data_IF_623454910523
#
_entry.id   IF_623454910523
#
_cell.length_a   1.000
_cell.length_b   1.000
_cell.length_c   1.000
_cell.angle_alpha   90.00
_cell.angle_beta   90.00
_cell.angle_gamma   90.00
#
_symmetry.space_group_name_H-M   'P 1'
#
loop_
_entity.id
_entity.type
_entity.pdbx_description
1 polymer ?
#
# COMPACT_ATOMS: atom_id res chain seq x y z
N UNK A 1 -0.66 -3.48 -33.56
CA UNK A 1 -0.71 -2.54 -32.29
C UNK A 1 0.73 -2.69 -31.69
N UNK A 2 1.33 -1.40 -31.45
CA UNK A 2 2.46 -0.77 -30.94
C UNK A 2 2.51 -1.76 -29.45
N UNK A 3 4.08 -1.94 -28.56
CA UNK A 3 4.11 -2.58 -27.52
C UNK A 3 3.46 -1.02 -26.22
N UNK A 4 3.84 0.20 -26.82
CA UNK A 4 3.05 1.62 -26.34
C UNK A 4 1.76 1.43 -26.19
N UNK A 5 0.90 0.92 -27.20
CA UNK A 5 -0.48 1.11 -27.29
C UNK A 5 -1.11 0.48 -26.46
N UNK A 6 -0.42 -1.43 -26.42
CA UNK A 6 -0.93 -2.24 -25.48
C UNK A 6 -0.58 -1.66 -24.35
N UNK A 7 0.34 -1.36 -23.70
CA UNK A 7 0.71 -0.30 -21.99
C UNK A 7 -0.28 0.24 -21.73
N UNK A 8 -0.37 1.36 -22.56
CA UNK A 8 -1.49 2.09 -22.62
C UNK A 8 -3.14 1.74 -22.03
N UNK A 9 -3.26 0.72 -22.85
CA UNK A 9 -4.28 0.29 -22.63
C UNK A 9 -4.54 -0.58 -21.45
N UNK A 10 -3.68 -0.83 -20.90
CA UNK A 10 -3.42 -2.02 -19.65
C UNK A 10 -3.14 -0.92 -18.61
N UNK A 11 -2.96 0.12 -18.43
CA UNK A 11 -1.92 1.33 -17.63
C UNK A 11 -3.82 2.02 -17.55
N UNK A 12 -4.39 2.04 -18.33
CA UNK A 12 -5.80 3.08 -18.74
C UNK A 12 -6.73 2.39 -17.64
N UNK A 13 -6.93 0.58 -18.23
CA UNK A 13 -7.91 -0.11 -17.47
C UNK A 13 -7.36 -0.43 -15.60
N UNK A 14 -6.22 -0.22 -15.66
CA UNK A 14 -5.55 -0.22 -14.35
C UNK A 14 -6.04 0.80 -13.25
N UNK A 15 -6.31 2.00 -14.01
CA UNK A 15 -6.13 3.06 -13.63
C UNK A 15 -7.62 3.34 -13.20
N UNK A 16 -8.64 3.06 -14.18
CA UNK A 16 -10.09 2.79 -14.18
C UNK A 16 -10.20 1.66 -12.78
N UNK A 17 -10.10 0.55 -12.60
CA UNK A 17 -10.12 -0.12 -11.45
C UNK A 17 -9.61 0.51 -10.27
N UNK A 18 -8.68 1.45 -10.18
CA UNK A 18 -7.80 1.32 -9.08
C UNK A 18 -8.35 2.63 -8.48
N UNK A 19 -9.25 3.82 -9.22
CA UNK A 19 -9.03 5.24 -8.86
C UNK A 19 -10.04 5.71 -8.16
N UNK A 20 -10.21 4.60 -7.08
CA UNK A 20 -11.24 4.92 -5.81
C UNK A 20 -12.59 5.15 -6.00
N UNK A 21 -13.12 4.72 -6.95
CA UNK A 21 -14.90 5.61 -7.40
C UNK A 21 -15.43 3.50 -7.37
N UNK A 22 -16.23 3.15 -6.47
CA UNK A 22 -16.93 2.20 -6.20
C UNK A 22 -17.35 1.05 -6.96
N UNK A 23 -17.16 0.24 -6.72
CA UNK A 23 -17.25 -0.60 -7.91
C UNK A 23 -18.92 -1.18 -9.08
N UNK A 24 -19.85 -0.46 -8.58
CA UNK A 24 -20.99 -0.24 -8.43
C UNK A 24 -20.96 1.50 -9.62
N UNK A 25 -20.23 1.99 -9.63
CA UNK A 25 -19.86 3.11 -10.51
C UNK A 25 -19.21 2.87 -11.75
N UNK A 26 -18.42 2.02 -12.07
CA UNK A 26 -17.65 1.21 -12.86
C UNK A 26 -18.83 0.74 -14.02
N UNK A 27 -18.80 1.64 -15.51
CA UNK A 27 -19.50 0.72 -16.18
C UNK A 27 -18.20 0.14 -17.23
N UNK A 28 -18.42 -1.00 -17.80
CA UNK A 28 -17.52 -1.43 -18.65
C UNK A 28 -17.39 -3.08 -19.30
N UNK A 29 -18.44 -3.41 -19.60
CA UNK A 29 -18.52 -4.62 -20.15
C UNK A 29 -18.11 -4.82 -21.86
N UNK A 30 -18.60 -4.26 -22.13
CA UNK A 30 -18.11 -3.94 -23.73
C UNK A 30 -16.89 -3.20 -23.74
N UNK A 31 -15.60 -3.61 -22.77
CA UNK A 31 -14.25 -2.66 -22.99
C UNK A 31 -14.59 -0.67 -23.38
N UNK A 32 -15.84 -0.40 -22.83
CA UNK A 32 -16.09 0.90 -22.04
C UNK A 32 -15.02 1.03 -20.58
N UNK A 33 -14.78 1.97 -20.34
CA UNK A 33 -13.84 2.34 -19.35
C UNK A 33 -13.76 3.91 -18.87
N UNK A 34 -15.47 3.80 -18.30
CA UNK A 34 -16.29 4.66 -17.54
C UNK A 34 -16.54 4.82 -16.32
N UNK A 35 -16.55 5.94 -15.31
CA UNK A 35 -17.33 5.65 -14.22
C UNK A 35 -18.79 7.24 -13.85
N UNK A 36 -18.99 6.34 -13.53
CA UNK A 36 -20.57 7.64 -13.62
C UNK A 36 -20.15 8.41 -12.05
N UNK A 37 -19.82 7.83 -11.29
CA UNK A 37 -19.41 8.95 -10.04
C UNK A 37 -18.34 10.10 -10.49
N UNK A 38 -17.18 9.35 -10.44
CA UNK A 38 -16.06 10.44 -11.54
C UNK A 38 -16.13 11.26 -12.27
N UNK A 39 -17.21 10.66 -13.62
CA UNK A 39 -17.49 11.14 -14.54
C UNK A 39 -16.42 11.51 -15.61
N UNK A 40 -15.80 10.31 -15.54
CA UNK A 40 -14.45 9.76 -16.64
C UNK A 40 -14.42 9.19 -17.19
N UNK A 41 -14.10 8.95 -18.52
CA UNK A 41 -14.14 7.72 -19.42
C UNK A 41 -12.78 8.33 -20.02
N UNK A 42 -12.08 6.88 -19.08
CA UNK A 42 -10.89 6.53 -19.21
C UNK A 42 -10.19 5.75 -20.34
N UNK A 43 -10.51 6.09 -21.43
CA UNK A 43 -10.23 5.34 -22.92
C UNK A 43 -10.47 6.17 -23.44
N UNK A 44 -11.39 7.41 -23.88
CA UNK A 44 -11.65 8.40 -24.55
C UNK A 44 -10.47 9.69 -24.50
N UNK A 45 -10.30 9.78 -23.08
CA UNK A 45 -9.97 11.58 -22.47
C UNK A 45 -8.64 11.19 -22.76
N UNK A 46 -7.80 12.45 -22.54
CA UNK A 46 -6.35 12.54 -23.34
C UNK A 46 -5.70 12.29 -21.89
N UNK A 47 -3.91 12.02 -21.49
CA UNK A 47 -3.93 11.75 -20.45
C UNK A 47 -3.28 12.61 -19.45
N UNK A 48 -3.21 14.03 -19.82
CA UNK A 48 -3.16 15.15 -19.68
C UNK A 48 -4.30 15.70 -19.02
N UNK A 49 -5.39 15.49 -19.93
CA UNK A 49 -7.24 16.08 -19.26
C UNK A 49 -7.61 14.87 -18.01
N UNK A 50 -7.25 13.74 -18.18
CA UNK A 50 -6.95 13.27 -16.97
C UNK A 50 -6.60 13.34 -15.74
N UNK A 51 -5.14 13.39 -15.68
CA UNK A 51 -4.46 14.51 -14.68
C UNK A 51 -4.62 15.66 -14.31
N UNK A 52 -5.41 16.70 -15.04
CA UNK A 52 -6.34 17.63 -14.53
C UNK A 52 -7.89 17.68 -13.77
N UNK A 53 -8.20 16.84 -14.33
CA UNK A 53 -9.97 15.53 -13.53
C UNK A 53 -9.19 15.22 -12.28
N UNK A 54 -7.99 14.34 -11.99
CA UNK A 54 -7.72 14.06 -11.01
C UNK A 54 -7.41 14.57 -9.78
N UNK A 55 -6.48 16.47 -10.05
CA UNK A 55 -6.47 17.21 -9.41
C UNK A 55 -7.76 18.06 -9.02
N UNK A 56 -8.91 18.26 -10.08
CA UNK A 56 -9.96 18.64 -9.35
C UNK A 56 -10.93 17.97 -8.85
N UNK A 57 -10.74 16.76 -8.98
CA UNK A 57 -11.81 15.72 -7.92
C UNK A 57 -10.89 15.67 -6.55
N UNK A 58 -9.90 16.28 -6.47
CA UNK A 58 -9.05 16.08 -5.09
C UNK A 58 -8.31 14.35 -4.76
N UNK A 59 -8.36 13.87 -5.84
CA UNK A 59 -8.21 12.49 -6.22
C UNK A 59 -6.36 12.19 -5.63
N UNK A 60 -5.59 13.42 -5.49
CA UNK A 60 -4.27 13.47 -4.89
C UNK A 60 -3.93 12.75 -3.81
N UNK A 61 -4.15 11.58 -3.99
CA UNK A 61 -3.55 10.53 -2.51
C UNK A 61 -2.93 9.68 -3.31
N UNK A 62 -1.55 9.90 -3.14
CA UNK A 62 -0.46 9.13 -3.48
C UNK A 62 1.06 9.62 -2.76
N UNK A 63 0.79 10.10 -1.86
CA UNK A 63 2.31 9.70 -1.38
C UNK A 63 2.34 8.35 -0.76
N UNK A 64 3.51 7.68 -1.40
CA UNK A 64 4.07 6.19 -1.38
C UNK A 64 4.86 6.72 -0.10
N UNK A 65 3.87 5.84 1.04
CA UNK A 65 4.56 5.95 2.27
C UNK A 65 5.69 5.03 2.61
N UNK A 66 7.08 5.27 2.50
CA UNK A 66 7.92 4.00 2.55
C UNK A 66 7.34 3.42 4.08
N UNK A 67 7.17 1.64 3.27
CA UNK A 67 7.11 0.59 4.08
C UNK A 67 8.01 0.28 5.36
N UNK A 68 7.41 0.82 6.34
CA UNK A 68 8.44 0.74 8.12
C UNK A 68 9.13 -0.08 8.25
N UNK A 69 10.21 -0.73 7.67
CA UNK A 69 11.02 -1.78 8.01
C UNK A 69 10.76 -2.14 9.52
N UNK A 70 9.62 -3.76 9.26
CA UNK A 70 9.34 -4.22 10.54
C UNK A 70 10.54 -4.96 11.08
N UNK A 71 11.37 -4.60 12.26
CA UNK A 71 12.31 -5.34 12.72
C UNK A 71 11.86 -6.40 13.47
N UNK A 72 12.20 -7.46 12.43
CA UNK A 72 12.20 -8.70 12.98
C UNK A 72 12.96 -9.07 14.47
N UNK A 73 12.14 -9.02 15.49
CA UNK A 73 12.64 -9.30 16.77
C UNK A 73 13.00 -10.78 16.78
N UNK A 74 14.24 -11.24 16.68
CA UNK A 74 14.87 -12.13 16.62
C UNK A 74 14.56 -12.76 18.04
N UNK A 75 14.09 -14.21 17.98
CA UNK A 75 13.49 -14.98 18.78
C UNK A 75 15.03 -15.72 19.68
N UNK A 76 15.57 -14.97 20.48
CA UNK A 76 16.59 -15.37 20.90
C UNK A 76 16.07 -16.35 22.14
N UNK A 77 16.72 -17.64 21.60
CA UNK A 77 16.61 -18.76 22.39
C UNK A 77 17.64 -19.27 23.08
N UNK A 78 17.45 -18.70 24.29
CA UNK A 78 18.89 -19.19 24.92
C UNK A 78 18.93 -19.93 26.67
N UNK A 79 18.32 -21.47 26.47
CA UNK A 79 19.05 -21.71 27.60
C UNK A 79 19.27 -21.50 28.75
N UNK A 80 17.86 -22.47 29.62
CA UNK A 80 18.25 -22.58 30.47
C UNK A 80 19.65 -23.05 31.15
N UNK A 81 20.40 -22.61 32.20
CA UNK A 81 21.50 -23.14 32.51
C UNK A 81 21.23 -23.88 34.58
N UNK A 82 21.62 -24.59 34.85
CA UNK A 82 21.26 -25.08 36.29
C UNK A 82 22.08 -23.85 36.85
N UNK A 83 20.88 -24.33 38.36
CA UNK A 83 21.69 -23.76 39.59
C UNK A 83 22.82 -24.05 39.82
N UNK A 84 23.90 -23.11 40.75
CA UNK A 84 24.77 -23.47 41.68
C UNK A 84 24.25 -22.53 42.95
N UNK A 85 25.00 -23.39 44.05
CA UNK A 85 24.72 -23.41 45.21
C UNK A 85 25.54 -23.10 46.17
N UNK A 86 26.33 -21.89 45.86
CA UNK A 86 27.75 -21.41 46.75
C UNK A 86 27.94 -19.83 46.70
N UNK A 87 27.29 -19.04 47.67
CA UNK A 87 28.41 -18.54 48.09
C UNK A 87 27.48 -17.44 49.75
N UNK A 88 27.00 -18.74 50.71
CA UNK A 88 27.08 -18.00 51.63
C UNK A 88 28.31 -17.52 51.88
N UNK A 89 28.24 -16.35 53.01
CA UNK A 89 28.92 -15.17 53.44
C UNK A 89 29.12 -14.30 52.66
N UNK A 90 28.52 -12.82 52.84
CA UNK A 90 29.42 -12.06 54.16
C UNK A 90 28.32 -11.29 54.46
N UNK A 91 27.98 -11.12 55.77
CA UNK A 91 28.56 -9.75 56.72
C UNK A 91 27.72 -8.44 56.07
N UNK A 92 26.59 -7.65 57.29
CA UNK A 92 26.30 -7.02 57.46
C UNK A 92 24.90 -6.74 58.69
N UNK A 93 25.58 -6.82 59.84
CA UNK A 93 25.62 -5.92 60.84
C UNK A 93 24.98 -4.44 60.40
N UNK A 94 23.80 -4.25 61.82
CA UNK A 94 23.32 -3.44 62.45
C UNK A 94 22.10 -3.64 63.09
N UNK A 95 22.40 -3.75 64.08
CA UNK A 95 22.11 -2.80 65.33
C UNK A 95 20.39 -2.89 66.16
#
# INVERSE_FOLDING_TARGET
MSKLETENKILRRLLWLRHGCPSNALYGDDGELQCHNCIIDFKRISARALDKRFFELGMEKYEIRPKKKQRKKGRESRRFRFIDFSFLKKIRRTK
#
